data_IF_801666786183
#
_entry.id   IF_801666786183
#
_cell.length_a   1.000
_cell.length_b   1.000
_cell.length_c   1.000
_cell.angle_alpha   90.00
_cell.angle_beta   90.00
_cell.angle_gamma   90.00
#
_symmetry.space_group_name_H-M   'P 1'
#
loop_
_entity.id
_entity.type
_entity.pdbx_description
1 polymer ?
#
# COMPACT_ATOMS: atom_id res chain seq x y z
N UNK A 1 3.83 -15.21 6.44
CA UNK A 1 2.73 -15.20 5.20
C UNK A 1 1.89 -13.68 5.08
N UNK A 2 2.07 -13.44 3.80
CA UNK A 2 1.12 -12.31 3.45
C UNK A 2 0.17 -13.03 2.37
N UNK A 3 -0.83 -12.09 2.36
CA UNK A 3 -2.28 -12.25 0.89
C UNK A 3 -1.17 -12.35 0.12
N UNK A 4 -0.22 -11.23 -0.84
CA UNK A 4 0.84 -11.78 -1.80
C UNK A 4 0.72 -13.14 -1.78
N UNK A 5 1.99 -13.94 -0.82
CA UNK A 5 2.16 -14.88 -0.89
C UNK A 5 0.84 -16.03 -1.01
N UNK A 6 -0.13 -15.92 0.11
CA UNK A 6 -0.91 -16.89 -0.23
C UNK A 6 -1.57 -17.03 -1.56
N UNK A 7 -2.06 -15.80 -2.36
CA UNK A 7 -2.60 -15.92 -3.65
C UNK A 7 -1.78 -16.40 -5.00
N UNK A 8 -0.46 -16.71 -4.74
CA UNK A 8 0.63 -17.56 -5.44
C UNK A 8 0.58 -18.69 -5.42
N UNK A 9 0.20 -19.48 -4.35
CA UNK A 9 -0.17 -20.42 -3.99
C UNK A 9 -1.27 -21.28 -5.39
N UNK A 10 -0.78 -22.60 -5.64
CA UNK A 10 -1.02 -22.81 -7.33
C UNK A 10 -2.84 -23.14 -6.93
N UNK A 11 -3.18 -24.16 -5.96
CA UNK A 11 -4.62 -24.12 -5.99
C UNK A 11 -5.26 -22.49 -5.74
N UNK A 12 -5.04 -21.80 -4.66
CA UNK A 12 -5.69 -20.75 -4.99
C UNK A 12 -5.78 -19.98 -6.21
N UNK A 13 -4.41 -19.49 -6.51
CA UNK A 13 -4.51 -19.08 -7.58
C UNK A 13 -5.39 -19.52 -9.09
N UNK A 14 -5.36 -20.98 -8.71
CA UNK A 14 -6.48 -21.74 -9.24
C UNK A 14 -7.81 -21.49 -9.51
N UNK A 15 -8.37 -21.57 -7.86
CA UNK A 15 -9.47 -21.13 -7.85
C UNK A 15 -9.89 -19.91 -8.00
N UNK A 16 -9.57 -18.81 -7.43
CA UNK A 16 -9.64 -17.01 -8.28
C UNK A 16 -9.73 -17.18 -10.01
N UNK A 17 -8.81 -17.88 -10.48
CA UNK A 17 -9.30 -17.85 -11.84
C UNK A 17 -10.19 -18.23 -12.74
N UNK A 18 -11.18 -19.38 -11.78
CA UNK A 18 -11.82 -20.15 -12.33
C UNK A 18 -12.82 -19.34 -11.71
N UNK A 19 -12.75 -18.27 -10.61
CA UNK A 19 -14.52 -17.95 -9.83
C UNK A 19 -14.51 -16.37 -10.33
N UNK A 20 -12.90 -15.84 -10.65
CA UNK A 20 -13.05 -14.43 -11.30
C UNK A 20 -12.68 -14.53 -12.40
N UNK A 21 -13.54 -14.27 -13.71
CA UNK A 21 -12.85 -13.64 -14.69
C UNK A 21 -12.77 -12.37 -14.74
N UNK A 22 -11.11 -12.57 -15.97
CA UNK A 22 -10.41 -11.40 -15.65
C UNK A 22 -10.49 -10.93 -17.15
N UNK A 23 -10.57 -9.60 -17.18
CA UNK A 23 -11.02 -8.84 -18.29
C UNK A 23 -10.26 -7.92 -18.31
N UNK A 24 -8.99 -7.95 -18.76
CA UNK A 24 -7.93 -6.41 -18.51
C UNK A 24 -8.84 -5.36 -19.36
N UNK A 25 -8.75 -4.10 -18.25
CA UNK A 25 -9.36 -3.08 -18.65
C UNK A 25 -8.15 -2.22 -20.00
N UNK A 26 -9.06 -1.87 -21.06
CA UNK A 26 -7.55 -1.17 -21.59
C UNK A 26 -7.45 -0.25 -21.38
N UNK A 27 -6.38 0.37 -20.92
CA UNK A 27 -6.16 1.71 -20.23
C UNK A 27 -5.29 2.13 -21.75
N UNK A 28 -5.16 3.69 -21.83
CA UNK A 28 -4.18 4.24 -22.35
C UNK A 28 -3.71 6.05 -21.67
N UNK A 29 -2.46 5.80 -21.92
CA UNK A 29 -1.96 6.95 -20.50
C UNK A 29 -1.05 7.51 -20.96
N UNK A 30 -0.42 8.40 -20.97
CA UNK A 30 1.04 9.23 -21.25
C UNK A 30 2.00 8.05 -20.01
N UNK A 31 2.89 8.31 -19.80
CA UNK A 31 3.99 8.00 -19.22
C UNK A 31 4.12 9.53 -18.85
N UNK A 32 3.55 10.14 -17.37
CA UNK A 32 4.15 11.48 -16.92
C UNK A 32 5.44 11.52 -16.27
N UNK A 33 5.54 10.64 -15.47
CA UNK A 33 6.92 10.33 -14.48
C UNK A 33 7.69 9.36 -14.88
N UNK A 34 8.29 9.39 -15.78
CA UNK A 34 9.57 8.27 -16.04
C UNK A 34 10.35 8.23 -15.31
N UNK A 35 11.11 6.87 -14.48
CA UNK A 35 11.69 6.46 -13.59
C UNK A 35 13.50 7.09 -14.02
N UNK A 36 13.71 7.82 -12.69
CA UNK A 36 15.11 8.75 -12.88
C UNK A 36 16.46 7.92 -11.95
N UNK A 37 15.88 6.96 -11.29
CA UNK A 37 16.42 6.11 -10.84
C UNK A 37 16.27 4.31 -11.40
N UNK A 38 17.31 3.15 -11.14
CA UNK A 38 17.27 2.09 -11.21
C UNK A 38 16.59 1.36 -10.02
N UNK A 39 16.59 2.41 -8.80
CA UNK A 39 16.01 1.44 -7.43
C UNK A 39 14.48 1.20 -7.27
N UNK A 40 13.84 1.39 -8.12
CA UNK A 40 12.39 1.35 -8.60
C UNK A 40 11.77 0.60 -7.37
N UNK A 41 12.09 -0.47 -6.59
CA UNK A 41 11.09 -1.14 -5.24
C UNK A 41 11.32 0.22 -4.35
N UNK A 42 12.31 0.37 -4.46
CA UNK A 42 12.63 1.49 -2.99
C UNK A 42 11.87 3.10 -3.42
N UNK A 43 11.92 3.15 -4.73
CA UNK A 43 11.02 4.57 -5.09
C UNK A 43 9.45 4.47 -4.66
N UNK A 44 9.60 3.17 -4.81
CA UNK A 44 7.76 2.64 -4.60
C UNK A 44 6.85 2.98 -3.48
N UNK A 45 8.09 2.40 -2.68
CA UNK A 45 7.95 2.10 -1.30
C UNK A 45 8.08 3.51 -0.39
N UNK A 46 9.00 4.02 -0.78
CA UNK A 46 8.93 5.57 -0.81
C UNK A 46 8.24 6.55 -1.08
N UNK A 47 7.82 6.68 -2.38
CA UNK A 47 6.73 7.60 -2.82
C UNK A 47 5.39 6.98 -2.34
N UNK A 48 4.69 5.74 -1.83
CA UNK A 48 3.82 5.37 -1.19
C UNK A 48 3.90 5.99 0.71
N UNK A 49 5.20 6.34 0.96
CA UNK A 49 4.81 7.02 2.56
C UNK A 49 4.94 8.44 2.07
N UNK A 50 5.40 9.30 0.60
CA UNK A 50 5.16 10.45 0.30
C UNK A 50 3.75 10.55 0.21
N UNK A 51 2.78 9.73 -0.37
CA UNK A 51 1.49 9.88 -0.89
C UNK A 51 0.86 9.97 0.29
N UNK A 52 1.18 8.79 1.21
CA UNK A 52 0.44 8.66 2.76
C UNK A 52 0.43 10.39 3.24
N UNK A 53 1.74 10.90 3.17
CA UNK A 53 2.00 12.20 3.79
C UNK A 53 0.97 13.37 3.16
N UNK A 54 0.75 13.39 1.96
CA UNK A 54 -0.05 13.91 0.80
C UNK A 54 -1.54 14.00 1.20
N UNK A 55 -2.28 12.50 1.41
CA UNK A 55 -3.56 12.87 1.73
C UNK A 55 -3.47 12.81 3.10
N UNK A 56 -2.71 12.82 3.77
CA UNK A 56 -3.14 13.00 5.18
C UNK A 56 -3.55 14.67 5.15
N UNK A 57 -2.20 15.57 4.39
CA UNK A 57 -2.54 16.65 4.36
C UNK A 57 -3.66 17.55 4.53
N UNK A 58 -4.11 17.05 2.75
CA UNK A 58 -5.60 16.97 2.14
C UNK A 58 -6.90 16.60 2.84
N UNK A 59 -6.36 15.87 3.77
CA UNK A 59 -7.70 15.51 4.53
C UNK A 59 -7.19 15.55 5.98
N UNK A 60 -7.73 15.98 7.02
CA UNK A 60 -7.16 16.21 8.24
C UNK A 60 -7.54 15.15 9.27
N UNK A 61 -8.78 14.96 9.03
CA UNK A 61 -9.50 13.87 9.57
C UNK A 61 -9.12 12.38 9.44
N UNK A 62 -8.03 12.39 8.85
CA UNK A 62 -7.63 10.39 8.22
C UNK A 62 -7.08 10.00 9.24
N UNK A 63 -7.81 8.49 9.67
CA UNK A 63 -7.63 7.60 10.44
C UNK A 63 -6.25 7.26 9.72
N UNK A 64 -5.14 6.89 11.06
CA UNK A 64 -3.72 7.10 10.83
C UNK A 64 -3.05 5.45 11.18
N UNK A 65 -2.58 4.55 10.18
CA UNK A 65 -1.86 3.60 11.13
C UNK A 65 -0.53 4.17 11.31
N UNK A 66 0.03 3.21 12.37
CA UNK A 66 1.59 3.00 12.36
C UNK A 66 2.71 2.56 11.17
N UNK A 67 3.72 3.51 11.11
CA UNK A 67 4.59 3.31 9.90
C UNK A 67 5.29 1.96 10.20
N UNK A 68 5.60 1.25 8.89
CA UNK A 68 6.02 -0.22 9.08
C UNK A 68 7.57 0.17 9.14
N UNK A 69 7.86 1.30 8.73
CA UNK A 69 9.58 1.49 9.26
C UNK A 69 9.34 1.34 10.56
N UNK A 70 8.50 1.86 11.54
CA UNK A 70 8.43 1.35 13.08
C UNK A 70 8.11 0.33 13.73
N UNK A 71 7.78 -0.60 12.80
CA UNK A 71 7.60 -2.50 13.01
C UNK A 71 8.79 -2.91 12.53
N UNK A 72 9.50 -2.10 11.31
CA UNK A 72 10.91 -2.79 11.06
C UNK A 72 11.76 -1.79 12.40
N UNK A 73 12.21 -0.68 12.51
CA UNK A 73 12.41 -0.33 13.69
C UNK A 73 12.75 -1.57 15.30
N UNK A 74 11.78 -1.47 15.63
CA UNK A 74 10.99 -2.88 16.66
C UNK A 74 11.71 -4.28 16.59
N UNK A 75 11.88 -4.83 15.11
CA UNK A 75 12.82 -6.55 14.54
C UNK A 75 14.61 -6.21 15.21
N UNK A 76 15.27 -5.14 15.60
CA UNK A 76 16.17 -4.59 15.46
C UNK A 76 16.31 -4.78 17.33
N UNK A 77 15.61 -4.64 17.80
CA UNK A 77 15.64 -4.78 19.36
C UNK A 77 16.38 -5.38 20.48
N UNK A 78 16.74 -6.76 19.35
CA UNK A 78 18.03 -7.91 20.09
C UNK A 78 19.28 -6.63 19.77
N UNK A 79 19.33 -6.00 18.92
CA UNK A 79 20.83 -5.26 18.36
C UNK A 79 20.30 -4.10 19.05
N UNK A 80 20.69 -3.34 20.43
CA UNK A 80 20.27 -2.37 21.59
C UNK A 80 20.71 -1.18 20.76
N UNK A 81 21.69 -0.71 20.04
CA UNK A 81 22.76 -0.18 19.54
C UNK A 81 21.97 0.73 18.14
N UNK A 82 22.14 -0.36 17.22
CA UNK A 82 21.11 -0.13 15.80
C UNK A 82 19.89 -0.20 16.42
N UNK A 83 18.61 -0.37 17.45
CA UNK A 83 17.35 -0.31 18.26
C UNK A 83 17.27 1.13 17.92
N UNK A 84 17.93 1.57 19.02
CA UNK A 84 18.16 3.25 19.61
C UNK A 84 18.52 3.96 18.77
N UNK A 85 19.34 3.69 17.10
CA UNK A 85 19.47 4.52 16.62
C UNK A 85 18.83 4.67 15.16
N UNK A 86 18.48 4.11 15.02
CA UNK A 86 16.81 3.39 13.71
C UNK A 86 15.45 4.26 14.75
N UNK A 87 15.42 4.35 16.35
CA UNK A 87 14.42 4.75 16.89
C UNK A 87 14.56 6.19 16.94
N UNK A 88 15.60 7.04 17.12
CA UNK A 88 15.99 8.37 16.45
C UNK A 88 15.77 8.75 15.49
N UNK A 89 16.22 7.78 14.14
CA UNK A 89 16.07 8.66 12.87
C UNK A 89 14.50 8.66 12.83
N UNK A 90 13.54 7.79 13.51
CA UNK A 90 11.86 8.18 13.65
C UNK A 90 12.09 9.28 13.95
N UNK A 91 12.24 9.41 15.12
CA UNK A 91 11.75 10.38 15.87
C UNK A 91 12.04 11.60 15.37
N UNK A 92 13.28 11.76 14.70
CA UNK A 92 13.94 12.91 13.54
C UNK A 92 12.85 13.27 12.98
N UNK A 93 12.57 12.12 12.16
CA UNK A 93 11.83 12.47 10.87
C UNK A 93 10.40 13.13 11.42
N UNK A 94 9.64 12.29 11.96
CA UNK A 94 8.23 12.71 13.03
C UNK A 94 8.39 14.32 13.68
N UNK A 95 9.25 14.63 13.71
CA UNK A 95 9.52 15.66 14.64
C UNK A 95 9.88 17.34 13.83
N UNK A 96 10.48 16.92 12.74
CA UNK A 96 10.89 17.79 11.99
C UNK A 96 10.22 17.58 10.49
N UNK A 97 10.94 17.16 9.13
CA UNK A 97 10.22 16.93 7.68
C UNK A 97 9.25 16.38 7.63
N UNK A 98 8.56 15.26 8.49
CA UNK A 98 7.28 15.23 8.12
C UNK A 98 6.28 15.80 8.93
N UNK A 99 6.32 16.32 10.29
CA UNK A 99 5.73 17.78 11.10
C UNK A 99 5.72 19.06 10.17
N UNK A 100 6.36 19.12 9.66
CA UNK A 100 6.99 20.57 9.01
C UNK A 100 6.09 20.47 7.50
N UNK A 101 5.78 19.18 6.95
CA UNK A 101 5.35 19.38 5.36
C UNK A 101 3.82 19.00 5.61
N UNK A 102 3.50 18.45 7.30
CA UNK A 102 2.07 18.48 7.44
C UNK A 102 1.25 19.85 7.60
N UNK A 103 2.29 20.86 8.83
CA UNK A 103 1.94 22.11 8.58
C UNK A 103 1.39 23.13 7.60
N UNK A 104 2.49 23.04 6.55
CA UNK A 104 3.04 24.00 5.86
C UNK A 104 2.64 23.76 4.10
N UNK A 105 2.85 22.20 3.63
CA UNK A 105 2.90 21.69 2.68
C UNK A 105 4.11 21.22 2.07
N UNK A 106 5.32 22.06 2.54
CA UNK A 106 6.36 22.46 1.82
C UNK A 106 7.18 21.10 1.59
N UNK A 107 7.66 20.93 0.46
CA UNK A 107 8.27 19.70 -0.61
C UNK A 107 9.49 20.22 0.05
N UNK A 108 10.14 19.86 1.07
CA UNK A 108 11.45 19.75 1.21
C UNK A 108 12.76 18.82 0.94
N UNK A 109 13.96 18.96 0.97
CA UNK A 109 14.87 18.16 0.61
C UNK A 109 14.56 17.09 1.56
N UNK A 110 14.77 17.28 2.80
CA UNK A 110 14.66 16.88 4.00
C UNK A 110 13.41 15.70 3.87
N UNK A 111 12.58 16.35 3.77
CA UNK A 111 10.68 15.19 3.36
C UNK A 111 11.41 14.27 2.47
N UNK A 112 11.59 14.47 1.35
CA UNK A 112 12.37 13.12 0.17
C UNK A 112 13.03 12.22 0.73
N UNK A 113 14.42 12.64 1.32
CA UNK A 113 15.35 11.78 2.08
C UNK A 113 14.82 11.16 2.76
N UNK A 114 13.67 11.86 4.31
CA UNK A 114 13.43 10.73 4.92
C UNK A 114 12.54 10.15 4.44
N UNK A 115 11.40 10.38 3.02
CA UNK A 115 10.63 8.78 2.67
C UNK A 115 11.43 7.58 2.03
N UNK A 116 12.72 8.00 1.79
CA UNK A 116 13.60 7.08 0.95
C UNK A 116 14.43 6.21 2.55
N UNK A 117 14.72 6.89 3.30
CA UNK A 117 14.77 6.55 5.12
C UNK A 117 14.29 5.23 5.39
N UNK A 118 12.93 6.23 5.66
CA UNK A 118 11.31 5.05 5.81
C UNK A 118 11.58 4.10 5.10
N UNK A 119 11.63 3.71 3.99
CA UNK A 119 11.35 2.44 2.70
C UNK A 119 12.50 2.36 3.32
N UNK A 120 13.91 2.16 3.14
CA UNK A 120 14.91 1.18 3.80
C UNK A 120 14.28 0.51 5.05
N UNK A 121 13.76 1.61 6.31
CA UNK A 121 13.75 0.95 7.49
C UNK A 121 12.52 0.15 7.18
N UNK A 122 11.26 -0.39 6.63
CA UNK A 122 10.26 -0.72 6.03
C UNK A 122 10.57 -1.99 5.20
N UNK A 123 11.87 -2.53 4.94
CA UNK A 123 12.49 -3.46 4.45
C UNK A 123 13.02 -4.37 5.55
N UNK A 124 13.04 -4.00 6.79
CA UNK A 124 13.13 -5.20 8.04
C UNK A 124 11.98 -5.59 7.85
N UNK A 125 10.94 -4.99 8.23
CA UNK A 125 9.96 -5.81 8.70
C UNK A 125 9.34 -6.70 7.44
N UNK A 126 9.86 -6.29 6.21
CA UNK A 126 8.65 -7.02 4.72
C UNK A 126 9.64 -8.24 4.57
N UNK A 127 11.22 -7.90 4.59
CA UNK A 127 11.96 -8.89 4.18
C UNK A 127 13.01 -9.14 5.17
N UNK A 128 13.19 -8.69 6.45
CA UNK A 128 14.10 -9.05 7.28
C UNK A 128 15.36 -8.53 6.33
N UNK A 129 15.78 -7.62 6.04
CA UNK A 129 16.42 -7.17 4.96
C UNK A 129 17.38 -5.87 6.02
N UNK A 130 18.60 -5.63 6.55
CA UNK A 130 18.80 -4.31 6.57
C UNK A 130 19.97 -3.88 5.61
N UNK A 131 19.75 -2.56 5.21
CA UNK A 131 20.53 -2.31 4.18
C UNK A 131 21.77 -1.52 5.38
N UNK A 132 22.35 -1.55 4.86
CA UNK A 132 24.29 -1.58 5.48
C UNK A 132 24.05 0.00 5.73
N UNK A 133 23.77 0.73 5.03
CA UNK A 133 23.94 2.49 4.92
C UNK A 133 22.32 3.25 4.61
N UNK A 134 21.76 2.85 6.01
CA UNK A 134 20.34 3.76 5.56
C UNK A 134 19.97 4.69 5.38
N UNK A 135 20.85 5.55 5.21
CA UNK A 135 21.17 6.95 5.10
C UNK A 135 21.27 7.46 3.48
N UNK A 136 21.90 6.82 3.10
CA UNK A 136 22.44 6.57 1.72
C UNK A 136 21.22 6.91 0.81
N UNK A 137 21.95 8.25 0.05
CA UNK A 137 20.58 7.65 -1.10
C UNK A 137 21.29 8.87 -2.54
N UNK A 138 20.39 8.13 -3.77
CA UNK A 138 21.17 9.05 -5.11
C UNK A 138 20.27 9.98 -4.87
N UNK A 139 21.05 11.29 -5.88
CA UNK A 139 19.73 12.62 -6.51
C UNK A 139 18.48 11.87 -7.61
N UNK A 140 19.03 11.45 -7.92
CA UNK A 140 18.18 10.46 -9.13
C UNK A 140 17.01 9.97 -8.48
N UNK A 141 17.13 9.07 -6.66
CA UNK A 141 15.84 8.99 -6.13
C UNK A 141 14.70 10.21 -5.88
N UNK A 142 15.68 11.00 -5.21
CA UNK A 142 14.78 12.43 -4.64
C UNK A 142 14.76 13.03 -5.83
N UNK A 143 15.00 13.49 -7.17
CA UNK A 143 14.36 13.57 -8.68
C UNK A 143 13.05 12.71 -8.74
N UNK A 144 13.32 11.69 -8.87
CA UNK A 144 11.80 10.45 -8.99
C UNK A 144 10.99 10.66 -8.34
N UNK A 145 10.92 11.32 -6.85
CA UNK A 145 10.03 11.43 -6.22
C UNK A 145 8.88 12.66 -6.09
N UNK A 146 10.38 13.80 -6.62
CA UNK A 146 9.83 15.24 -6.87
C UNK A 146 9.00 15.19 -8.29
N UNK A 147 9.03 14.20 -9.05
CA UNK A 147 8.38 14.09 -10.46
C UNK A 147 7.02 13.07 -10.13
N UNK A 148 7.19 12.26 -9.20
CA UNK A 148 5.99 11.22 -9.23
C UNK A 148 4.92 12.28 -8.15
N UNK A 149 5.25 13.40 -7.19
CA UNK A 149 4.46 14.02 -6.64
C UNK A 149 4.00 14.93 -7.42
N UNK A 150 4.44 15.72 -8.18
CA UNK A 150 4.07 16.59 -9.21
C UNK A 150 2.60 16.38 -9.92
N UNK A 151 2.81 15.45 -10.16
CA UNK A 151 2.12 14.74 -11.42
C UNK A 151 0.47 14.34 -10.30
N UNK A 152 0.38 14.26 -8.90
CA UNK A 152 -0.19 13.75 -8.22
C UNK A 152 -1.95 14.87 -8.32
N UNK A 153 -2.94 14.33 -8.74
CA UNK A 153 -4.18 14.65 -9.20
C UNK A 153 -5.16 15.10 -7.43
N UNK A 154 -4.68 15.93 -6.78
CA UNK A 154 -5.76 16.03 -5.56
C UNK A 154 -6.99 15.52 -5.72
N UNK A 155 -7.70 16.33 -6.39
CA UNK A 155 -9.17 15.58 -6.34
C UNK A 155 -9.38 14.06 -6.45
N UNK A 156 -8.50 13.36 -6.87
CA UNK A 156 -8.33 11.60 -6.83
C UNK A 156 -8.08 11.42 -5.37
N UNK A 157 -7.60 12.10 -4.08
CA UNK A 157 -7.59 12.10 -2.75
C UNK A 157 -8.18 12.79 -1.91
N UNK A 158 -8.89 13.66 -2.57
CA UNK A 158 -9.66 14.60 -1.39
C UNK A 158 -11.00 13.56 -0.93
N UNK A 159 -10.84 13.21 0.24
CA UNK A 159 -12.41 12.32 1.02
C UNK A 159 -13.43 13.25 1.22
N UNK A 160 -14.68 12.55 1.13
CA UNK A 160 -15.54 13.84 1.72
C UNK A 160 -16.05 13.73 3.06
N UNK A 161 -15.83 12.22 3.72
CA UNK A 161 -16.53 10.87 4.67
C UNK A 161 -15.88 10.40 5.32
N UNK A 162 -14.45 9.74 4.79
CA UNK A 162 -13.44 9.08 5.50
C UNK A 162 -12.50 8.71 4.53
N UNK A 163 -11.57 8.51 5.44
CA UNK A 163 -9.89 8.56 5.06
C UNK A 163 -9.35 7.80 5.56
N UNK A 164 -8.31 6.79 5.37
CA UNK A 164 -7.84 5.90 6.38
C UNK A 164 -6.48 5.26 5.40
N UNK A 165 -5.06 5.33 6.45
CA UNK A 165 -4.50 4.65 5.39
C UNK A 165 -3.77 3.68 6.20
N UNK A 166 -3.21 2.75 5.05
CA UNK A 166 -2.59 1.09 5.41
C UNK A 166 -3.63 0.40 6.46
N UNK A 167 -5.08 0.97 6.10
CA UNK A 167 -6.08 -0.20 7.12
C UNK A 167 -5.59 -1.30 6.90
N UNK A 168 -5.49 -2.23 8.29
CA UNK A 168 -5.76 -3.37 8.29
C UNK A 168 -7.54 -3.95 8.26
N UNK A 169 -7.54 -4.90 8.02
CA UNK A 169 -9.06 -6.41 7.85
C UNK A 169 -9.30 -6.66 9.47
N UNK A 170 -9.15 -5.71 10.45
CA UNK A 170 -9.06 -6.67 11.61
C UNK A 170 -8.46 -8.29 11.48
N UNK A 171 -9.06 -9.09 12.19
CA UNK A 171 -9.13 -10.24 12.45
C UNK A 171 -8.28 -11.29 10.97
N UNK A 172 -9.04 -11.07 10.28
CA UNK A 172 -8.97 -11.25 8.56
C UNK A 172 -7.49 -11.52 8.04
N UNK A 173 -6.83 -10.01 8.18
CA UNK A 173 -5.80 -9.85 7.81
C UNK A 173 -4.76 -11.11 8.81
N UNK A 174 -5.08 -11.34 9.75
CA UNK A 174 -4.08 -12.63 10.51
C UNK A 174 -4.16 -14.25 9.61
N UNK A 175 -5.45 -14.37 8.69
CA UNK A 175 -5.73 -15.43 8.35
C UNK A 175 -5.02 -15.61 7.16
N UNK A 176 -4.00 -14.97 6.19
CA UNK A 176 -2.81 -15.05 5.52
C UNK A 176 -1.91 -14.41 5.89
N UNK A 177 -1.85 -14.35 7.54
CA UNK A 177 -0.44 -14.00 7.73
C UNK A 177 0.11 -12.34 7.88
N UNK A 178 -1.01 -11.72 7.17
CA UNK A 178 -0.30 -9.94 7.53
C UNK A 178 -1.40 -9.78 5.76
N UNK A 179 -2.44 -8.52 5.86
CA UNK A 179 -2.96 -8.01 4.83
C UNK A 179 -2.84 -6.77 4.87
N UNK A 180 -2.45 -5.10 4.53
CA UNK A 180 -2.76 -4.10 4.73
C UNK A 180 -3.39 -3.68 3.09
N UNK A 181 -4.55 -2.61 2.89
CA UNK A 181 -4.78 -1.91 1.53
C UNK A 181 -3.72 -0.95 1.55
N UNK A 182 -3.12 -0.03 0.74
CA UNK A 182 -2.85 1.39 0.55
C UNK A 182 -3.68 2.51 1.22
N UNK A 183 -4.64 2.49 1.03
CA UNK A 183 -5.83 3.57 1.34
C UNK A 183 -6.92 2.71 1.28
N UNK A 184 -7.96 3.60 2.07
CA UNK A 184 -9.89 3.58 1.56
C UNK A 184 -9.94 5.17 1.69
N UNK A 185 -10.53 5.52 0.37
CA UNK A 185 -10.59 6.81 0.78
C UNK A 185 -12.37 6.52 0.28
N UNK A 186 -13.33 7.29 1.01
CA UNK A 186 -14.48 7.00 0.87
C UNK A 186 -14.98 5.70 0.70
N UNK A 187 -15.66 5.07 -0.10
CA UNK A 187 -16.08 4.16 -0.31
C UNK A 187 -15.19 2.92 -1.58
N UNK A 188 -14.09 3.86 -2.12
CA UNK A 188 -13.08 3.13 -2.80
C UNK A 188 -11.65 2.60 -2.10
N UNK A 189 -11.48 1.33 -1.82
CA UNK A 189 -10.12 0.73 -1.58
C UNK A 189 -9.27 0.81 -2.76
N UNK A 190 -7.78 1.53 -1.95
CA UNK A 190 -7.00 1.49 -3.54
C UNK A 190 -6.07 0.82 -2.99
N UNK A 191 -4.90 0.49 -3.83
CA UNK A 191 -3.79 0.00 -3.97
C UNK A 191 -2.57 0.87 -5.22
N UNK A 192 -1.60 1.04 -4.29
CA UNK A 192 -0.70 1.90 -5.51
C UNK A 192 0.38 0.97 -6.52
N UNK A 193 0.57 1.34 -7.50
CA UNK A 193 1.63 1.04 -8.17
C UNK A 193 2.25 1.70 -9.02
N UNK A 194 3.38 1.79 -8.36
CA UNK A 194 4.84 2.97 -9.16
C UNK A 194 5.45 2.12 -10.47
N UNK A 195 4.75 2.28 -11.29
CA UNK A 195 5.22 1.14 -12.43
C UNK A 195 5.38 2.11 -13.76
N UNK A 196 6.07 1.69 -15.04
CA UNK A 196 5.81 2.72 -16.08
C UNK A 196 5.40 1.41 -17.20
N UNK A 197 4.59 0.89 -16.88
CA UNK A 197 4.29 -0.59 -17.30
C UNK A 197 2.50 0.20 -17.04
N UNK A 198 1.59 0.42 -17.54
CA UNK A 198 0.56 0.88 -17.52
C UNK A 198 -0.83 -0.09 -18.11
N UNK A 199 -0.85 -1.75 -17.24
CA UNK A 199 -1.09 -2.62 -17.13
C UNK A 199 -1.78 -2.94 -15.82
N UNK A 200 -3.29 -3.18 -16.08
CA UNK A 200 -3.86 -3.89 -15.49
C UNK A 200 -3.27 -5.24 -14.99
N UNK A 201 -3.46 -6.05 -14.78
CA UNK A 201 -2.97 -7.80 -14.80
C UNK A 201 -3.31 -8.57 -13.63
N UNK A 202 -3.10 -9.92 -14.19
CA UNK A 202 -4.07 -10.83 -13.46
C UNK A 202 -3.80 -10.75 -11.72
N UNK A 203 -2.75 -10.40 -11.66
CA UNK A 203 -1.93 -10.57 -10.27
C UNK A 203 -2.38 -9.53 -9.23
N UNK A 204 -2.32 -8.03 -9.59
CA UNK A 204 -2.89 -6.69 -9.10
C UNK A 204 -4.32 -7.08 -8.92
N UNK A 205 -5.23 -7.85 -9.74
CA UNK A 205 -6.72 -7.67 -10.02
C UNK A 205 -6.62 -8.89 -8.58
N UNK A 206 -6.27 -10.07 -8.44
CA UNK A 206 -6.36 -10.99 -7.73
C UNK A 206 -5.96 -10.54 -6.28
N UNK A 207 -4.67 -9.44 -5.93
CA UNK A 207 -4.53 -8.49 -4.77
C UNK A 207 -6.17 -7.86 -4.55
N UNK A 208 -6.40 -7.09 -5.28
CA UNK A 208 -7.52 -6.12 -4.79
C UNK A 208 -8.76 -7.40 -4.52
N UNK A 209 -9.72 -8.22 -5.45
CA UNK A 209 -10.16 -9.38 -4.88
C UNK A 209 -10.05 -9.49 -3.70
N UNK A 210 -8.55 -10.26 -3.10
CA UNK A 210 -8.38 -10.41 -2.08
C UNK A 210 -8.28 -9.53 -0.98
N UNK A 211 -8.05 -8.06 -0.88
CA UNK A 211 -8.24 -7.06 0.36
C UNK A 211 -10.15 -6.86 0.27
N UNK A 212 -10.72 -7.13 -0.95
CA UNK A 212 -12.25 -6.81 -0.63
C UNK A 212 -13.04 -8.43 -0.30
N UNK A 213 -12.39 -9.43 -0.22
CA UNK A 213 -12.74 -10.44 0.53
C UNK A 213 -12.45 -10.39 2.22
N UNK A 214 -11.30 -10.30 2.33
CA UNK A 214 -10.85 -9.55 4.11
C UNK A 214 -11.50 -8.67 4.35
N UNK A 215 -11.94 -7.54 3.86
CA UNK A 215 -13.23 -6.43 4.43
C UNK A 215 -14.23 -7.25 4.84
N UNK A 216 -15.10 -8.18 3.64
CA UNK A 216 -16.41 -9.13 4.16
C UNK A 216 -15.90 -9.75 5.09
N UNK A 217 -14.76 -10.33 5.22
CA UNK A 217 -14.47 -11.26 6.95
C UNK A 217 -14.62 -10.46 7.64
N UNK A 218 -13.78 -10.15 7.68
CA UNK A 218 -13.32 -8.83 9.22
C UNK A 218 -13.42 -7.42 9.58
N UNK A 219 -14.14 -6.30 8.26
CA UNK A 219 -14.46 -5.39 8.28
C UNK A 219 -13.01 -4.52 8.44
N UNK A 220 -12.32 -3.22 7.59
CA UNK A 220 -11.88 -2.69 8.18
C UNK A 220 -12.12 -1.67 9.36
N UNK A 221 -10.51 -2.28 9.81
CA UNK A 221 -10.30 -1.41 11.16
C UNK A 221 -11.35 -2.29 12.35
N UNK A 222 -12.18 -3.26 11.38
CA UNK A 222 -13.49 -3.42 12.80
C UNK A 222 -14.75 -2.63 12.67
N UNK A 223 -14.33 -1.76 11.62
CA UNK A 223 -15.62 -0.55 11.46
C UNK A 223 -16.45 -1.45 9.76
N UNK A 224 -17.64 -1.60 9.91
CA UNK A 224 -18.38 -1.97 8.96
C UNK A 224 -18.60 -1.15 7.81
N UNK A 225 -17.79 -1.22 7.10
CA UNK A 225 -18.60 0.29 5.66
C UNK A 225 -18.06 -0.76 4.41
N UNK A 226 -19.12 0.31 3.65
CA UNK A 226 -19.22 -0.58 2.32
C UNK A 226 -18.52 -0.05 1.69
N UNK A 227 -17.45 -1.20 0.48
CA UNK A 227 -16.43 -0.96 -0.21
C UNK A 227 -17.09 -1.12 -1.45
N UNK A 228 -17.45 0.07 -2.46
CA UNK A 228 -18.52 0.16 -3.63
C UNK A 228 -17.39 0.01 -4.86
N UNK A 229 -16.23 0.46 -4.42
CA UNK A 229 -14.81 0.51 -6.21
C UNK A 229 -13.80 -0.37 -5.12
N UNK A 230 -13.07 -1.29 -6.08
CA UNK A 230 -11.37 -1.39 -5.81
C UNK A 230 -10.91 -0.37 -6.93
N UNK A 231 -9.70 -0.08 -6.21
CA UNK A 231 -8.74 0.49 -7.77
C UNK A 231 -7.04 0.34 -7.46
N UNK A 232 -6.80 0.51 -8.63
CA UNK A 232 -5.18 0.66 -8.49
C UNK A 232 -4.81 2.09 -9.04
N UNK A 233 -4.14 2.98 -8.22
CA UNK A 233 -3.17 4.22 -8.79
C UNK A 233 -1.96 3.87 -9.41
N UNK A 234 -1.94 3.91 -10.70
CA UNK A 234 -0.42 3.99 -11.42
C UNK A 234 -0.16 5.79 -11.06
N UNK A 235 0.87 5.52 -9.95
CA UNK A 235 1.39 6.30 -10.11
C UNK A 235 1.91 6.98 -10.97
N UNK A 236 2.58 6.97 -11.43
CA UNK A 236 3.75 7.37 -12.84
C UNK A 236 2.95 7.62 -13.92
N UNK A 237 1.64 7.32 -13.76
CA UNK A 237 0.83 7.58 -15.12
C UNK A 237 -0.47 8.63 -14.68
N UNK A 238 -0.66 8.87 -13.19
CA UNK A 238 -1.44 9.55 -12.81
C UNK A 238 -2.95 9.43 -12.51
N UNK A 239 -3.03 8.07 -12.65
CA UNK A 239 -4.00 7.69 -12.77
C UNK A 239 -5.26 6.80 -12.09
N UNK A 240 -6.25 7.11 -11.49
CA UNK A 240 -6.77 5.57 -10.77
C UNK A 240 -7.79 5.31 -11.10
N UNK A 241 -7.60 3.65 -11.73
CA UNK A 241 -8.65 3.02 -12.24
C UNK A 241 -9.03 2.17 -11.13
N UNK A 242 -10.49 2.39 -11.84
CA UNK A 242 -11.31 1.31 -10.57
C UNK A 242 -12.30 0.02 -11.32
N UNK A 243 -12.44 -0.64 -9.94
CA UNK A 243 -13.90 -1.38 -10.91
C UNK A 243 -14.98 -1.41 -9.53
N UNK A 244 -16.12 -1.51 -9.56
CA UNK A 244 -16.87 -1.62 -8.90
C UNK A 244 -17.69 -2.99 -8.56
N UNK A 245 -17.32 -3.07 -6.92
CA UNK A 245 -17.15 -4.21 -6.26
C UNK A 245 -18.96 -4.77 -6.37
N UNK A 246 -19.88 -4.52 -7.34
CA UNK A 246 -20.82 -5.09 -8.11
C UNK A 246 -20.77 -6.08 -8.95
N UNK A 247 -19.46 -5.87 -9.57
CA UNK A 247 -19.07 -6.88 -10.27
C UNK A 247 -18.37 -8.08 -9.94
N UNK A 248 -17.89 -8.01 -8.72
CA UNK A 248 -17.46 -9.26 -8.12
C UNK A 248 -18.68 -9.80 -7.09
N UNK A 249 -19.95 -8.89 -6.56
CA UNK A 249 -21.09 -9.43 -5.85
C UNK A 249 -21.98 -10.23 -6.52
N UNK A 250 -22.06 -9.54 -7.87
CA UNK A 250 -22.92 -10.35 -8.77
C UNK A 250 -22.52 -11.68 -9.20
N UNK A 251 -21.24 -12.29 -8.48
CA UNK A 251 -21.55 -13.51 -9.41
C UNK A 251 -21.71 -14.70 -7.88
N UNK A 252 -22.55 -15.60 -8.50
CA UNK A 252 -23.98 -16.44 -7.65
C UNK A 252 -22.70 -17.24 -6.41
N UNK A 253 -21.20 -17.77 -7.09
CA UNK A 253 -20.42 -18.36 -6.23
C UNK A 253 -19.46 -17.93 -5.30
N UNK A 254 -19.85 -15.84 -5.23
CA UNK A 254 -19.17 -15.52 -4.21
C UNK A 254 -19.39 -15.76 -2.81
N UNK A 255 -20.44 -15.61 -2.15
CA UNK A 255 -20.56 -16.00 -1.11
C UNK A 255 -19.83 -17.41 -0.47
N UNK A 256 -20.16 -18.21 -1.67
CA UNK A 256 -19.18 -19.69 -1.44
C UNK A 256 -17.92 -19.24 -1.11
N UNK A 257 -17.25 -18.92 -2.16
CA UNK A 257 -15.80 -18.17 -2.25
C UNK A 257 -15.17 -17.78 -1.61
N UNK A 258 -16.01 -16.79 -0.84
CA UNK A 258 -15.35 -16.36 0.65
C UNK A 258 -15.55 -17.38 1.95
N UNK A 259 -16.30 -18.26 2.17
CA UNK A 259 -16.26 -19.05 3.01
C UNK A 259 -15.05 -20.33 2.37
N UNK A 260 -14.73 -20.53 1.28
CA UNK A 260 -13.40 -21.16 0.98
C UNK A 260 -12.37 -20.72 1.16
N UNK A 261 -12.22 -19.11 0.65
CA UNK A 261 -11.38 -18.64 1.18
C UNK A 261 -10.38 -18.71 2.36
N UNK A 262 -11.61 -18.22 3.49
CA UNK A 262 -11.29 -18.67 5.18
C UNK A 262 -10.18 -19.47 5.11
N UNK A 263 -11.53 -20.53 4.81
CA UNK A 263 -11.05 -21.79 5.21
C UNK A 263 -9.63 -22.66 4.53
N UNK A 264 -9.72 -22.42 3.48
CA UNK A 264 -8.30 -22.35 2.49
C UNK A 264 -7.32 -21.46 3.35
N UNK A 265 -7.18 -20.21 3.85
CA UNK A 265 -6.30 -19.62 4.62
C UNK A 265 -6.04 -20.34 5.85
N UNK A 266 -6.98 -20.56 6.85
CA UNK A 266 -6.79 -21.28 8.21
C UNK A 266 -5.71 -22.76 8.00
N UNK A 267 -6.07 -23.38 6.75
CA UNK A 267 -5.63 -24.45 6.17
C UNK A 267 -4.00 -24.71 6.11
N UNK A 268 -3.85 -23.76 5.46
CA UNK A 268 -2.34 -22.89 4.77
C UNK A 268 -1.69 -22.54 6.02
N UNK A 269 -2.29 -21.81 6.90
CA UNK A 269 -1.75 -21.20 7.74
C UNK A 269 -1.22 -22.18 9.11
N UNK A 270 -2.07 -22.81 9.14
CA UNK A 270 -2.08 -24.18 10.04
C UNK A 270 -0.96 -25.45 9.70
N UNK A 271 -0.77 -25.05 8.44
CA UNK A 271 0.71 -25.87 8.35
C UNK A 271 1.86 -25.34 7.78
#
# INVERSE_FOLDING_TARGET
>A
MSLTSFLQISNVRAEFAKTFQFKAPKLSAELLAPPQTKHYSLIGTAFDYLLRFHIERLNPDTLRSIWIAELGVVMTKKQPEEYYKFKAIIDVIKSGPYSDYIQTGNLSESLFASTIVLAKLDMIYRIGRLEPNIMDYQNEDILDLKNLISIVDDSLFKSKIFCTLNPGFGNASLLVGGADADMIIDDTLIDIKTTKNLKFERDPYNQLIGYYILNKIGNVDGMNRKIDKIGIYFSRHGILQTIPTSQIDENPEFDYFVKWFEKEAITVFMN
#
